data_IF_543066288234
#
_entry.id   IF_543066288234
#
_cell.length_a   1.000
_cell.length_b   1.000
_cell.length_c   1.000
_cell.angle_alpha   90.00
_cell.angle_beta   90.00
_cell.angle_gamma   90.00
#
_symmetry.space_group_name_H-M   'P 1'
#
loop_
_entity.id
_entity.type
_entity.pdbx_description
1 polymer ?
#
# COMPACT_ATOMS: atom_id res chain seq x y z
N UNK A 1 -11.69 -3.06 -10.97
CA UNK A 1 -10.89 -4.07 -11.25
C UNK A 1 -10.58 -4.26 -9.68
N UNK A 2 -10.11 -5.58 -8.82
CA UNK A 2 -9.69 -6.01 -7.85
C UNK A 2 -8.58 -4.78 -6.96
N UNK A 3 -8.74 -4.38 -6.24
CA UNK A 3 -7.39 -3.28 -5.46
C UNK A 3 -6.22 -4.49 -5.62
N UNK A 4 -6.28 -5.64 -4.76
CA UNK A 4 -5.31 -7.11 -4.77
C UNK A 4 -4.62 -7.21 -5.91
N UNK A 5 -5.59 -7.41 -6.84
CA UNK A 5 -4.99 -7.49 -8.12
C UNK A 5 -4.11 -6.46 -8.95
N UNK A 6 -4.79 -5.45 -8.95
CA UNK A 6 -4.45 -4.24 -9.41
C UNK A 6 -2.64 -3.79 -8.61
N UNK A 7 -2.62 -4.31 -6.95
CA UNK A 7 -1.43 -4.45 -6.41
C UNK A 7 -0.04 -5.39 -7.02
N UNK A 8 -1.08 -6.78 -7.05
CA UNK A 8 -0.27 -7.72 -7.49
C UNK A 8 0.38 -7.37 -9.18
N UNK A 9 -0.73 -6.79 -10.10
CA UNK A 9 0.03 -6.61 -11.64
C UNK A 9 1.27 -5.80 -11.41
N UNK A 10 1.15 -4.53 -10.59
CA UNK A 10 2.48 -3.71 -10.73
C UNK A 10 3.63 -4.29 -10.31
N UNK A 11 3.49 -4.83 -9.35
CA UNK A 11 4.27 -5.47 -8.27
C UNK A 11 5.42 -6.71 -8.73
N UNK A 12 4.20 -7.87 -9.94
CA UNK A 12 4.55 -8.64 -10.30
C UNK A 12 6.17 -8.53 -10.93
N UNK A 13 6.95 -9.30 -10.78
CA UNK A 13 8.44 -9.33 -11.45
C UNK A 13 9.07 -8.05 -11.65
N UNK A 14 8.56 -6.98 -10.49
CA UNK A 14 9.27 -5.74 -10.61
C UNK A 14 10.01 -5.60 -9.24
N UNK A 15 9.54 -6.63 -8.30
CA UNK A 15 9.96 -6.43 -7.02
C UNK A 15 9.90 -7.61 -6.22
N UNK A 16 10.24 -7.97 -4.80
CA UNK A 16 10.30 -9.22 -4.31
C UNK A 16 8.69 -9.05 -3.26
N UNK A 17 7.88 -10.07 -3.54
CA UNK A 17 6.50 -9.80 -3.24
C UNK A 17 6.48 -10.09 -1.43
N UNK A 18 7.54 -10.84 -1.12
CA UNK A 18 7.70 -10.96 0.27
C UNK A 18 8.10 -9.68 0.93
N UNK A 19 9.30 -8.85 0.58
CA UNK A 19 9.54 -7.74 0.63
C UNK A 19 8.30 -6.76 0.52
N UNK A 20 7.64 -6.44 -0.59
CA UNK A 20 6.22 -5.98 -0.34
C UNK A 20 5.58 -6.34 0.76
N UNK A 21 5.31 -7.39 1.06
CA UNK A 21 4.15 -8.04 2.55
C UNK A 21 5.05 -7.32 3.76
N UNK A 22 6.10 -7.69 3.57
CA UNK A 22 6.59 -6.80 5.09
C UNK A 22 6.64 -5.60 5.13
N UNK A 23 6.79 -4.76 3.92
CA UNK A 23 6.75 -3.24 3.95
C UNK A 23 5.37 -2.73 4.30
N UNK A 24 4.12 -3.68 3.39
CA UNK A 24 2.54 -3.08 3.83
C UNK A 24 2.73 -3.46 4.85
N UNK A 25 3.34 -4.44 5.77
CA UNK A 25 3.06 -4.55 7.65
C UNK A 25 3.48 -3.83 8.14
N UNK A 26 4.65 -3.45 8.70
CA UNK A 26 5.55 -2.60 9.01
C UNK A 26 4.45 -0.92 8.78
N UNK A 27 3.80 -0.68 7.55
CA UNK A 27 3.00 0.20 7.16
C UNK A 27 1.57 0.84 7.74
N UNK A 28 0.94 -0.76 8.14
CA UNK A 28 -0.01 -0.63 8.60
C UNK A 28 0.05 -0.70 10.23
N UNK A 29 1.37 -1.45 10.63
CA UNK A 29 1.56 -0.88 12.20
C UNK A 29 2.09 0.79 12.50
N UNK A 30 2.91 1.73 11.62
CA UNK A 30 2.67 3.00 12.07
C UNK A 30 1.16 3.64 12.00
N UNK A 31 0.53 3.51 10.70
CA UNK A 31 -0.61 3.94 11.11
C UNK A 31 -1.93 3.54 12.44
N UNK A 32 -1.84 2.38 12.60
CA UNK A 32 -2.19 1.91 13.93
C UNK A 32 -1.32 2.89 14.95
N UNK A 33 -0.68 2.88 14.94
CA UNK A 33 0.35 3.87 16.37
C UNK A 33 -0.29 5.45 15.64
N UNK A 34 -0.87 5.69 15.10
CA UNK A 34 -1.02 7.15 14.61
C UNK A 34 -0.03 7.84 14.00
N UNK A 35 0.15 7.57 12.84
CA UNK A 35 1.23 7.82 12.40
C UNK A 35 0.18 8.66 10.95
N UNK A 36 0.22 9.69 10.36
CA UNK A 36 -0.21 10.30 9.62
C UNK A 36 -0.55 9.49 8.04
N UNK A 37 -1.31 9.50 7.15
CA UNK A 37 -1.62 8.46 6.16
C UNK A 37 -1.48 10.03 4.93
N UNK A 38 -0.44 9.26 4.07
CA UNK A 38 -0.04 10.02 3.11
C UNK A 38 -0.96 10.66 1.83
N UNK A 39 -1.89 9.66 1.84
CA UNK A 39 -2.99 10.25 0.55
C UNK A 39 -4.57 10.44 1.44
N UNK A 40 -5.51 11.06 0.60
CA UNK A 40 -6.42 11.49 1.40
C UNK A 40 -7.64 10.77 1.00
N UNK A 41 -8.10 9.48 1.56
CA UNK A 41 -8.39 8.38 1.88
C UNK A 41 -9.95 8.55 2.46
N UNK A 42 -11.16 7.82 2.52
CA UNK A 42 -12.33 7.58 3.14
C UNK A 42 -11.98 6.70 3.46
N UNK A 43 -10.74 5.72 3.86
CA UNK A 43 -11.03 4.08 3.92
C UNK A 43 -10.49 4.89 5.43
N UNK A 44 -11.20 3.43 6.41
CA UNK A 44 -10.74 3.08 7.36
C UNK A 44 -10.21 2.31 8.35
N UNK A 45 -9.75 1.07 6.92
CA UNK A 45 -9.26 0.09 7.57
C UNK A 45 -7.56 0.35 6.89
N UNK A 46 -6.34 -0.11 8.19
CA UNK A 46 -5.54 0.29 7.93
C UNK A 46 -4.74 -0.19 7.28
N UNK A 47 -5.25 -1.78 6.97
CA UNK A 47 -4.58 -2.51 5.40
C UNK A 47 -5.03 -1.86 4.37
N UNK A 48 -6.24 -1.39 3.92
CA UNK A 48 -7.07 -1.06 2.98
C UNK A 48 -6.25 0.24 2.59
N UNK A 49 -5.51 1.15 4.02
CA UNK A 49 -5.32 3.02 3.61
C UNK A 49 -4.21 2.19 3.40
N UNK A 50 -3.19 1.58 3.72
CA UNK A 50 -1.43 1.27 3.58
C UNK A 50 -1.71 0.97 2.07
N UNK A 51 -2.41 -0.43 1.59
CA UNK A 51 -2.17 -0.41 -0.40
C UNK A 51 -2.63 0.51 -1.00
N UNK A 52 -3.54 1.24 -0.81
CA UNK A 52 -3.91 2.77 -1.25
C UNK A 52 -2.44 3.41 -1.59
N UNK A 53 -1.85 3.61 -0.57
CA UNK A 53 -1.03 4.81 -0.28
C UNK A 53 0.46 4.15 -1.40
N UNK A 54 0.30 2.54 -1.32
CA UNK A 54 1.43 1.83 -2.22
C UNK A 54 1.00 2.03 -3.42
N UNK A 55 -0.59 2.21 -3.74
CA UNK A 55 -0.59 2.14 -5.14
C UNK A 55 -0.33 3.33 -5.40
N UNK A 56 -1.06 4.79 -5.24
CA UNK A 56 -0.48 6.39 -5.32
C UNK A 56 1.26 6.34 -5.55
N UNK A 57 2.24 6.29 -4.36
CA UNK A 57 3.40 6.16 -4.47
C UNK A 57 3.91 5.48 -5.62
N UNK A 58 3.80 4.86 -6.78
CA UNK A 58 3.92 4.51 -7.65
C UNK A 58 3.66 5.20 -9.36
N UNK A 59 2.45 5.61 -9.10
CA UNK A 59 1.75 6.74 -10.23
C UNK A 59 2.42 7.69 -10.45
N UNK A 60 3.00 8.59 -9.15
CA UNK A 60 4.13 9.69 -9.29
C UNK A 60 4.98 9.49 -10.15
N UNK A 61 5.53 8.57 -10.00
CA UNK A 61 6.53 7.84 -10.75
C UNK A 61 7.13 7.55 -12.03
N UNK A 62 6.04 7.55 -12.83
CA UNK A 62 5.50 7.47 -14.10
C UNK A 62 5.31 8.91 -15.07
#
# INVERSE_FOLDING_TARGET
MNRNLKLLDRFDKKVNIYELICNMAERVYQILNGATVSIDTKEKDPVQIAMEEFLEQGEENE
#
